data_IF_862719695121
#
_entry.id   IF_862719695121
#
_cell.length_a   1.000
_cell.length_b   1.000
_cell.length_c   1.000
_cell.angle_alpha   90.00
_cell.angle_beta   90.00
_cell.angle_gamma   90.00
#
_symmetry.space_group_name_H-M   'P 1'
#
loop_
_entity.id
_entity.type
_entity.pdbx_description
1 polymer ?
#
# COMPACT_ATOMS: atom_id res chain seq x y z
N UNK A 1 12.60 28.05 12.54
CA UNK A 1 12.93 26.95 13.17
C UNK A 1 11.55 26.21 12.95
N UNK A 2 11.25 24.79 12.91
CA UNK A 2 10.09 23.80 12.92
C UNK A 2 9.46 24.59 14.07
N UNK A 3 7.86 24.60 13.91
CA UNK A 3 7.10 24.71 15.27
C UNK A 3 7.25 23.78 16.31
N UNK A 4 6.98 23.89 17.33
CA UNK A 4 6.78 23.12 18.41
C UNK A 4 5.84 22.24 18.08
N UNK A 5 4.92 22.21 17.88
CA UNK A 5 3.52 21.23 17.62
C UNK A 5 3.97 20.63 16.48
N UNK A 6 4.65 20.84 15.26
CA UNK A 6 5.39 19.88 13.94
C UNK A 6 6.09 18.85 14.92
N UNK A 7 7.31 19.25 15.63
CA UNK A 7 8.49 18.66 15.56
C UNK A 7 7.83 17.75 16.99
N UNK A 8 7.18 18.29 17.75
CA UNK A 8 6.59 17.07 18.79
C UNK A 8 5.69 16.41 18.30
N UNK A 9 4.86 16.73 17.27
CA UNK A 9 3.52 15.60 16.88
C UNK A 9 4.44 14.85 15.84
N UNK A 10 5.48 15.30 14.93
CA UNK A 10 6.08 13.95 14.00
C UNK A 10 6.60 13.28 14.60
N UNK A 11 7.38 13.91 15.66
CA UNK A 11 8.35 12.51 16.58
C UNK A 11 7.19 11.55 16.93
N UNK A 12 6.39 11.86 17.84
CA UNK A 12 5.26 11.04 18.30
C UNK A 12 4.70 10.44 17.37
N UNK A 13 4.13 11.23 16.26
CA UNK A 13 3.77 9.93 15.08
C UNK A 13 4.58 8.75 14.27
N UNK A 14 5.48 9.11 14.24
CA UNK A 14 7.04 8.51 13.62
C UNK A 14 7.30 6.90 14.73
N UNK A 15 6.50 7.28 15.48
CA UNK A 15 7.27 6.16 16.61
C UNK A 15 6.21 4.86 16.12
N UNK A 16 5.04 5.33 16.21
CA UNK A 16 3.85 4.47 16.00
C UNK A 16 3.62 4.27 14.43
N UNK A 17 4.82 4.45 13.43
CA UNK A 17 4.79 4.59 12.24
C UNK A 17 3.13 5.51 11.56
N UNK A 18 2.92 6.70 12.25
CA UNK A 18 2.00 7.47 11.41
C UNK A 18 2.20 8.87 10.65
N UNK A 19 1.88 9.15 9.44
CA UNK A 19 2.27 10.19 8.92
C UNK A 19 1.74 11.46 9.54
N UNK A 20 2.13 12.48 9.56
CA UNK A 20 1.88 13.46 10.16
C UNK A 20 0.73 14.13 9.26
N UNK A 21 0.83 13.48 7.92
CA UNK A 21 0.12 14.26 7.09
C UNK A 21 -1.18 13.15 6.38
N UNK A 22 -1.49 12.10 7.76
CA UNK A 22 -2.37 11.25 7.14
C UNK A 22 -3.89 11.45 7.69
N UNK A 23 -3.69 13.03 8.12
CA UNK A 23 -5.25 13.53 8.56
C UNK A 23 -5.27 13.01 10.27
N UNK A 24 -4.84 12.07 10.70
CA UNK A 24 -5.20 11.98 12.04
C UNK A 24 -4.45 12.87 12.96
N UNK A 25 -4.21 14.08 13.02
CA UNK A 25 -4.06 15.15 13.90
C UNK A 25 -5.76 15.70 13.68
N UNK A 26 -5.96 16.24 12.61
CA UNK A 26 -7.25 16.78 12.42
C UNK A 26 -8.35 15.72 12.85
N UNK A 27 -8.38 14.40 13.11
CA UNK A 27 -9.19 14.36 13.35
C UNK A 27 -9.50 14.15 14.95
N UNK A 28 -8.52 13.85 15.46
CA UNK A 28 -8.27 13.95 16.80
C UNK A 28 -8.49 15.86 17.30
N UNK A 29 -7.97 16.39 16.52
CA UNK A 29 -8.51 17.71 17.12
C UNK A 29 -9.94 17.64 17.16
N UNK A 30 -10.58 17.58 16.02
CA UNK A 30 -12.39 17.88 15.87
C UNK A 30 -12.91 16.95 16.84
N UNK A 31 -12.46 15.81 17.64
CA UNK A 31 -12.61 15.05 18.28
C UNK A 31 -12.80 15.21 19.92
N UNK A 32 -11.82 16.10 20.42
CA UNK A 32 -11.32 16.70 21.40
C UNK A 32 -11.79 17.96 21.49
N UNK A 33 -12.58 18.82 20.15
CA UNK A 33 -13.92 19.91 19.93
C UNK A 33 -15.10 19.48 20.28
N UNK A 34 -15.16 18.07 20.34
CA UNK A 34 -16.40 17.16 20.37
C UNK A 34 -17.23 17.70 18.98
N UNK A 35 -16.61 17.55 17.97
CA UNK A 35 -17.15 17.73 16.89
C UNK A 35 -17.13 16.31 15.67
N UNK A 36 -18.45 16.05 15.19
CA UNK A 36 -18.12 14.73 14.03
C UNK A 36 -18.27 15.48 12.67
N UNK A 37 -17.07 14.97 12.14
CA UNK A 37 -16.32 15.56 10.52
C UNK A 37 -16.67 14.46 9.68
N UNK A 38 -17.27 14.94 8.59
CA UNK A 38 -16.63 13.66 7.21
C UNK A 38 -15.14 13.29 6.88
N UNK A 39 -15.35 12.62 5.77
CA UNK A 39 -13.73 12.84 5.24
C UNK A 39 -13.41 13.48 4.86
N UNK A 40 -14.16 14.31 3.75
CA UNK A 40 -13.63 15.53 2.85
C UNK A 40 -13.57 16.82 4.34
N UNK A 41 -14.54 16.71 5.06
CA UNK A 41 -14.03 17.71 6.22
C UNK A 41 -12.69 17.20 7.26
N UNK A 42 -12.28 16.37 6.87
CA UNK A 42 -10.97 16.21 7.60
C UNK A 42 -9.69 16.45 6.76
N UNK A 43 -9.94 16.62 5.75
CA UNK A 43 -8.65 17.16 4.85
C UNK A 43 -8.31 18.90 5.19
N UNK A 44 -9.66 19.42 6.13
CA UNK A 44 -9.62 21.01 6.60
C UNK A 44 -9.13 20.84 8.42
N UNK A 45 -8.46 21.75 8.46
CA UNK A 45 -7.70 21.71 9.69
C UNK A 45 -6.16 22.46 9.57
N UNK A 46 -5.08 21.60 10.19
CA UNK A 46 -4.06 21.48 10.41
C UNK A 46 -3.30 21.33 8.85
N UNK A 47 -2.42 22.56 8.41
CA UNK A 47 -1.33 21.72 7.50
C UNK A 47 -0.07 21.91 7.39
N UNK A 48 0.58 20.99 7.66
CA UNK A 48 2.17 20.71 7.83
C UNK A 48 3.25 20.73 6.35
N UNK A 49 2.85 21.03 5.44
CA UNK A 49 3.91 20.80 4.03
C UNK A 49 4.42 21.84 3.30
N UNK A 50 3.85 23.65 3.73
CA UNK A 50 4.01 24.48 3.55
C UNK A 50 5.15 25.52 4.68
N UNK A 51 6.11 24.60 5.63
CA UNK A 51 6.75 25.33 6.76
C UNK A 51 7.99 25.47 6.61
N UNK A 52 8.63 25.27 4.95
CA UNK A 52 10.23 26.07 4.40
C UNK A 52 10.22 27.09 4.61
N UNK A 53 8.79 28.09 5.08
CA UNK A 53 9.28 29.42 4.48
C UNK A 53 9.23 30.65 6.32
N UNK A 54 9.11 29.98 7.32
CA UNK A 54 8.98 30.24 8.32
C UNK A 54 7.17 30.76 9.12
N UNK A 55 6.37 30.42 8.19
CA UNK A 55 5.02 30.21 8.16
C UNK A 55 4.57 29.77 9.65
N UNK A 56 3.53 30.62 10.68
CA UNK A 56 3.04 29.92 11.73
C UNK A 56 1.89 29.08 11.37
N UNK A 57 2.39 28.14 12.01
CA UNK A 57 1.01 27.01 11.30
C UNK A 57 -0.35 27.92 12.06
N UNK A 58 -1.03 27.23 10.86
CA UNK A 58 -2.61 27.79 11.17
C UNK A 58 -3.63 26.34 10.90
N UNK A 59 -4.95 26.67 11.51
CA UNK A 59 -6.07 25.64 11.74
C UNK A 59 -7.33 26.13 10.76
N UNK A 60 -6.82 25.47 9.70
CA UNK A 60 -8.46 25.83 8.59
C UNK A 60 -9.68 24.84 9.09
N UNK A 61 -10.73 25.67 9.78
CA UNK A 61 -12.01 25.29 10.05
C UNK A 61 -12.90 25.13 8.82
N UNK A 62 -13.02 23.32 9.10
CA UNK A 62 -14.22 22.83 8.06
C UNK A 62 -15.27 23.37 7.51
N UNK A 63 -15.52 23.64 6.09
CA UNK A 63 -16.41 24.08 5.55
C UNK A 63 -17.88 23.21 5.98
N UNK A 64 -19.34 23.84 6.15
CA UNK A 64 -19.94 23.60 6.76
C UNK A 64 -20.58 22.83 7.89
N UNK A 65 -19.76 23.68 8.34
CA UNK A 65 -19.65 23.39 9.92
C UNK A 65 -20.83 24.78 10.48
N UNK A 66 -21.80 24.13 11.38
CA UNK A 66 -22.53 25.81 11.59
C UNK A 66 -21.53 26.43 13.10
N UNK A 67 -22.32 27.79 13.16
CA UNK A 67 -21.72 28.38 14.22
C UNK A 67 -21.74 27.60 15.92
N UNK A 68 -22.39 27.43 16.09
CA UNK A 68 -22.71 26.22 17.42
C UNK A 68 -21.00 25.63 17.45
N UNK A 69 -21.21 24.34 16.50
CA UNK A 69 -19.73 23.51 16.05
C UNK A 69 -18.63 24.40 15.42
N UNK A 70 -18.18 26.13 15.47
CA UNK A 70 -17.47 26.68 15.46
C UNK A 70 -16.98 27.38 16.56
N UNK A 71 -17.87 27.92 17.10
CA UNK A 71 -17.92 28.02 18.43
C UNK A 71 -16.97 26.85 19.76
N UNK A 72 -17.35 25.23 19.26
CA UNK A 72 -16.36 24.52 20.24
C UNK A 72 -15.36 25.08 19.64
N UNK A 73 -14.53 25.03 18.57
CA UNK A 73 -13.22 25.05 18.22
C UNK A 73 -12.54 26.14 18.84
N UNK A 74 -13.17 27.13 18.78
CA UNK A 74 -12.43 28.39 19.32
C UNK A 74 -12.40 28.22 20.56
N UNK A 75 -13.66 27.84 21.19
CA UNK A 75 -13.27 27.26 22.68
C UNK A 75 -12.10 26.48 22.97
N UNK A 76 -11.58 25.77 22.72
CA UNK A 76 -10.67 24.87 22.72
C UNK A 76 -9.68 25.30 22.24
N UNK A 77 -9.27 26.18 21.47
CA UNK A 77 -8.46 26.85 21.33
C UNK A 77 -8.20 28.54 22.06
N UNK A 78 -8.78 28.32 23.09
CA UNK A 78 -9.19 29.42 23.73
C UNK A 78 -9.34 31.37 22.88
N UNK A 79 -9.67 31.22 21.91
CA UNK A 79 -9.68 31.94 20.81
C UNK A 79 -11.56 32.84 21.32
N UNK A 80 -11.28 33.81 21.20
CA UNK A 80 -12.73 34.70 21.31
C UNK A 80 -13.61 35.18 19.87
N UNK A 81 -14.76 34.84 20.28
CA UNK A 81 -15.50 34.62 18.85
C UNK A 81 -15.33 36.06 18.22
N UNK A 82 -15.22 37.15 18.89
CA UNK A 82 -15.05 38.30 18.63
C UNK A 82 -13.42 38.71 17.31
N UNK A 83 -12.85 38.01 17.95
CA UNK A 83 -11.95 37.67 17.16
C UNK A 83 -11.57 36.78 15.83
N UNK A 84 -12.46 35.74 15.78
CA UNK A 84 -12.82 34.89 14.43
C UNK A 84 -13.07 35.87 13.35
N UNK A 85 -12.58 35.95 12.14
CA UNK A 85 -13.17 36.15 10.61
C UNK A 85 -13.39 34.66 9.98
N UNK A 86 -14.69 34.59 9.90
CA UNK A 86 -15.15 33.42 9.49
C UNK A 86 -14.44 33.34 8.30
N UNK A 87 -14.43 31.57 8.11
CA UNK A 87 -13.90 31.43 6.99
C UNK A 87 -12.43 31.82 7.10
N UNK A 88 -11.69 32.21 7.64
CA UNK A 88 -10.38 32.08 7.72
C UNK A 88 -9.96 31.49 8.33
N UNK A 89 -8.22 30.82 8.23
CA UNK A 89 -7.81 29.80 9.48
C UNK A 89 -7.62 30.58 10.52
N UNK A 90 -7.29 29.48 11.51
CA UNK A 90 -6.95 30.13 13.08
C UNK A 90 -5.38 30.27 13.21
N UNK A 91 -4.80 31.42 13.84
CA UNK A 91 -3.71 31.13 14.07
C UNK A 91 -3.08 30.65 15.55
N UNK A 92 -3.30 29.52 16.46
CA UNK A 92 -3.21 29.02 17.68
C UNK A 92 -1.97 29.68 17.95
N UNK A 93 -0.99 30.80 18.21
CA UNK A 93 0.12 31.04 18.56
C UNK A 93 1.27 31.27 19.92
N UNK A 94 -0.49 30.81 20.90
CA UNK A 94 0.34 30.07 22.64
C UNK A 94 0.74 28.99 22.81
N UNK A 95 2.61 29.07 22.76
CA UNK A 95 3.22 28.18 23.14
C UNK A 95 2.45 27.37 24.31
N UNK A 96 1.76 27.95 25.39
CA UNK A 96 1.15 27.08 26.59
C UNK A 96 0.26 26.38 25.89
N UNK A 97 -0.75 26.29 25.29
CA UNK A 97 -1.55 26.31 24.24
C UNK A 97 -1.62 25.26 23.19
N UNK A 98 -0.41 25.11 22.58
CA UNK A 98 0.39 24.16 21.89
C UNK A 98 0.95 23.06 22.91
N UNK A 99 1.41 23.17 23.86
CA UNK A 99 1.63 22.47 24.93
C UNK A 99 0.33 21.50 25.33
N UNK A 100 -0.16 22.38 25.79
CA UNK A 100 -1.61 21.85 25.94
C UNK A 100 -2.53 20.65 25.16
N UNK A 101 -2.53 21.31 23.55
CA UNK A 101 -2.79 20.25 22.73
C UNK A 101 -2.12 19.33 22.44
N UNK A 102 -0.79 19.22 22.37
CA UNK A 102 -0.08 17.84 22.62
C UNK A 102 -0.22 16.73 23.64
N UNK A 103 -0.55 17.33 24.43
CA UNK A 103 -0.50 16.73 25.98
C UNK A 103 -1.98 15.83 25.71
N UNK A 104 -3.22 16.82 25.39
CA UNK A 104 -4.68 16.19 25.25
C UNK A 104 -4.89 15.07 23.74
N UNK A 105 -3.72 15.74 22.74
CA UNK A 105 -3.63 14.86 21.22
C UNK A 105 -3.14 13.47 21.70
N UNK A 106 -1.97 13.20 22.21
CA UNK A 106 -1.27 12.19 22.77
C UNK A 106 -2.10 10.84 23.81
N UNK A 107 -2.84 11.92 24.85
CA UNK A 107 -3.69 11.15 25.33
C UNK A 107 -4.81 10.90 24.93
N UNK A 108 -5.89 11.04 23.71
CA UNK A 108 -6.37 10.91 23.13
C UNK A 108 -6.30 10.03 21.69
N UNK A 109 -5.02 10.39 21.91
CA UNK A 109 -4.37 8.89 20.73
C UNK A 109 -4.27 7.20 21.40
N UNK A 110 -3.59 7.66 22.91
CA UNK A 110 -3.61 6.27 23.37
C UNK A 110 -4.90 5.80 23.99
N UNK A 111 -6.11 6.53 24.12
CA UNK A 111 -7.23 6.15 24.29
C UNK A 111 -7.83 5.25 23.28
N UNK A 112 -7.67 5.86 22.19
CA UNK A 112 -8.15 5.30 20.86
C UNK A 112 -7.63 3.91 20.44
N UNK A 113 -6.17 4.03 20.70
CA UNK A 113 -5.50 2.59 20.83
C UNK A 113 -6.17 1.70 21.66
N UNK A 114 -6.55 1.99 22.65
CA UNK A 114 -7.09 1.19 23.29
C UNK A 114 -7.91 0.54 23.39
N UNK A 115 -9.45 1.41 22.69
CA UNK A 115 -10.89 1.36 22.97
C UNK A 115 -11.09 1.40 21.35
N UNK A 116 -10.60 1.50 20.21
CA UNK A 116 -10.82 1.37 18.93
C UNK A 116 -9.74 1.43 17.81
N UNK A 117 -8.79 0.26 18.50
CA UNK A 117 -7.49 0.13 17.84
C UNK A 117 -7.95 -0.03 16.33
N UNK A 118 -8.59 -0.63 15.43
CA UNK A 118 -9.25 -0.72 14.39
C UNK A 118 -8.77 0.64 13.75
N UNK A 119 -9.17 2.27 14.08
CA UNK A 119 -9.08 3.54 13.90
C UNK A 119 -7.51 3.44 13.95
N UNK A 120 -6.66 3.25 14.50
CA UNK A 120 -5.37 2.97 14.60
C UNK A 120 -4.56 2.73 13.37
N UNK A 121 -5.00 1.40 13.25
CA UNK A 121 -4.71 0.52 12.09
C UNK A 121 -4.95 1.06 11.00
N UNK A 122 -6.78 2.49 10.40
CA UNK A 122 -6.24 2.90 9.24
C UNK A 122 -5.71 3.41 9.50
N UNK A 123 -5.53 4.77 10.23
CA UNK A 123 -4.53 5.34 10.02
C UNK A 123 -3.14 4.87 9.67
N UNK A 124 -2.44 3.98 10.19
CA UNK A 124 -1.26 3.10 10.31
C UNK A 124 -1.03 3.14 8.57
N UNK A 125 -2.18 2.13 7.99
CA UNK A 125 -2.15 1.87 6.65
C UNK A 125 -2.37 3.28 5.71
N UNK A 126 -3.08 4.15 5.94
CA UNK A 126 -3.13 5.24 5.35
C UNK A 126 -1.70 6.06 5.12
N UNK A 127 -0.81 5.93 6.10
CA UNK A 127 0.08 6.03 6.59
C UNK A 127 1.13 5.76 5.66
N UNK A 128 1.69 4.49 5.30
CA UNK A 128 2.39 3.32 4.84
C UNK A 128 2.79 4.26 3.70
N UNK A 129 2.19 4.38 2.70
CA UNK A 129 2.37 5.25 1.32
C UNK A 129 3.06 6.36 1.67
N UNK A 130 2.54 7.02 2.66
CA UNK A 130 2.90 8.68 2.92
C UNK A 130 4.51 8.43 3.18
N UNK A 131 5.09 7.79 4.18
CA UNK A 131 6.19 7.56 4.73
C UNK A 131 7.10 7.12 3.63
N UNK A 132 6.66 5.98 2.75
CA UNK A 132 7.33 5.46 1.91
C UNK A 132 8.34 6.41 0.96
N UNK A 133 6.88 7.19 0.43
CA UNK A 133 7.03 8.51 -0.63
C UNK A 133 7.91 9.68 0.00
N UNK A 134 7.84 10.40 1.24
CA UNK A 134 8.71 10.78 1.81
C UNK A 134 10.20 10.43 1.78
N UNK A 135 10.08 8.66 2.33
CA UNK A 135 11.48 8.34 2.52
C UNK A 135 12.56 8.43 1.13
N UNK A 136 11.68 8.17 0.40
CA UNK A 136 12.11 8.03 -1.37
C UNK A 136 12.56 9.31 -1.41
N UNK A 137 11.77 10.41 -1.50
CA UNK A 137 12.30 11.38 -1.74
C UNK A 137 13.80 12.32 -1.07
N UNK A 138 14.17 11.73 -0.02
CA UNK A 138 14.90 12.34 1.19
C UNK A 138 15.76 11.57 0.44
N UNK A 139 15.83 10.35 -0.16
CA UNK A 139 16.76 9.35 -0.36
C UNK A 139 17.19 9.95 -2.34
N UNK A 140 16.80 10.77 -2.96
CA UNK A 140 16.78 11.20 -3.98
C UNK A 140 17.26 12.28 -4.13
N UNK A 141 17.01 13.04 -3.28
CA UNK A 141 17.29 14.53 -2.55
C UNK A 141 18.76 14.31 -2.13
N UNK A 142 19.27 13.21 -1.41
CA UNK A 142 21.07 13.20 -0.96
C UNK A 142 21.08 12.78 -2.00
N UNK A 143 21.00 11.76 -2.75
CA UNK A 143 21.57 11.79 -4.19
C UNK A 143 21.80 12.35 -5.16
N UNK A 144 21.21 13.52 -5.09
CA UNK A 144 21.28 14.73 -6.37
C UNK A 144 22.49 15.49 -5.47
N UNK A 145 22.26 15.78 -3.87
CA UNK A 145 23.26 16.61 -3.42
C UNK A 145 25.07 16.35 -3.38
N UNK A 146 25.03 14.71 -3.64
CA UNK A 146 26.25 14.38 -3.61
C UNK A 146 27.02 13.75 -4.95
N UNK A 147 25.94 14.30 -6.17
CA UNK A 147 26.17 14.26 -7.02
C UNK A 147 26.73 16.10 -7.52
N UNK A 148 26.13 17.01 -6.82
CA UNK A 148 26.42 18.55 -6.76
C UNK A 148 27.69 18.63 -6.63
N UNK A 149 27.86 17.89 -5.23
CA UNK A 149 29.43 18.09 -4.63
C UNK A 149 30.38 17.09 -5.07
N UNK A 150 30.18 16.46 -5.88
CA UNK A 150 31.29 16.12 -6.55
C UNK A 150 31.47 16.73 -7.89
N UNK A 151 30.67 17.10 -8.42
CA UNK A 151 30.62 18.06 -9.64
C UNK A 151 31.38 19.69 -9.19
N UNK A 152 31.05 19.96 -8.01
CA UNK A 152 31.55 20.88 -7.31
C UNK A 152 33.38 20.71 -7.39
N UNK A 153 33.67 20.15 -6.81
CA UNK A 153 34.96 19.64 -6.29
C UNK A 153 35.58 19.27 -7.20
N UNK A 154 35.45 18.62 -8.09
CA UNK A 154 36.30 17.78 -9.24
C UNK A 154 36.16 18.17 -10.69
N UNK A 155 35.70 19.58 -11.42
CA UNK A 155 35.36 20.29 -12.17
C UNK A 155 36.86 20.15 -13.53
N UNK A 156 38.01 20.30 -13.02
CA UNK A 156 39.20 20.35 -13.46
C UNK A 156 40.80 19.83 -13.15
N UNK A 157 40.11 18.45 -12.26
CA UNK A 157 41.62 17.55 -11.90
C UNK A 157 41.05 16.02 -12.33
N UNK A 158 42.42 15.97 -13.34
CA UNK A 158 41.86 14.26 -13.25
C UNK A 158 40.99 13.50 -12.12
N UNK A 159 40.00 12.44 -12.47
CA UNK A 159 39.24 11.95 -11.85
C UNK A 159 39.92 10.51 -11.36
N UNK A 160 40.27 10.67 -10.25
CA UNK A 160 41.09 9.60 -9.31
C UNK A 160 40.04 8.03 -10.06
N UNK A 161 40.67 7.28 -10.14
CA UNK A 161 39.63 5.51 -10.11
C UNK A 161 38.10 5.49 -9.14
N UNK A 162 39.05 6.04 -8.14
CA UNK A 162 38.05 6.21 -6.47
C UNK A 162 37.10 6.96 -7.23
N UNK A 163 36.76 8.41 -7.37
CA UNK A 163 35.95 9.13 -7.58
C UNK A 163 35.00 9.00 -9.03
N UNK A 164 35.61 8.40 -10.15
CA UNK A 164 34.97 7.70 -11.23
C UNK A 164 33.98 6.60 -10.79
N UNK A 165 35.04 6.17 -9.61
CA UNK A 165 33.76 4.63 -8.80
C UNK A 165 32.41 5.17 -8.44
N UNK A 166 32.61 6.16 -7.60
CA UNK A 166 31.88 6.50 -6.56
C UNK A 166 31.09 7.69 -7.69
N UNK A 167 31.11 8.50 -8.83
CA UNK A 167 30.51 8.96 -9.93
C UNK A 167 29.65 7.72 -10.36
N UNK A 168 29.72 6.86 -10.81
CA UNK A 168 29.03 5.90 -11.85
C UNK A 168 28.47 5.30 -10.74
N UNK A 169 28.78 4.34 -9.31
CA UNK A 169 27.58 4.39 -8.55
C UNK A 169 26.73 5.00 -8.07
N UNK A 170 26.74 6.20 -7.80
CA UNK A 170 25.15 6.95 -7.39
C UNK A 170 24.70 7.44 -8.78
N UNK A 171 24.92 7.11 -9.49
CA UNK A 171 24.48 7.29 -11.12
C UNK A 171 23.62 6.41 -11.28
N UNK A 172 24.47 4.93 -11.10
CA UNK A 172 23.57 3.79 -10.84
C UNK A 172 22.46 3.56 -10.08
N UNK A 173 22.73 3.85 -8.53
CA UNK A 173 21.74 4.00 -7.53
C UNK A 173 20.18 5.34 -7.83
N UNK A 174 20.57 6.07 -8.53
CA UNK A 174 19.84 7.18 -9.23
C UNK A 174 18.70 6.32 -9.84
N UNK A 175 19.12 5.93 -11.07
CA UNK A 175 18.69 5.19 -12.25
C UNK A 175 17.71 4.32 -11.59
N UNK A 176 18.28 3.63 -10.25
CA UNK A 176 17.75 2.07 -9.90
C UNK A 176 16.27 2.65 -8.84
N UNK A 177 16.30 4.17 -8.53
CA UNK A 177 15.51 4.38 -8.04
C UNK A 177 14.37 5.02 -8.08
N UNK A 178 14.91 5.54 -9.90
CA UNK A 178 13.91 6.31 -10.91
C UNK A 178 12.79 5.02 -11.33
N UNK A 179 13.49 3.53 -11.69
CA UNK A 179 13.25 2.43 -12.07
C UNK A 179 12.41 1.79 -11.05
N UNK A 180 12.30 1.73 -10.12
CA UNK A 180 11.71 1.01 -8.70
C UNK A 180 10.04 0.67 -8.64
N UNK A 181 9.57 1.79 -9.57
CA UNK A 181 8.10 2.02 -9.53
C UNK A 181 7.75 0.50 -10.94
N UNK A 182 8.63 0.53 -11.99
CA UNK A 182 8.33 -0.50 -12.92
C UNK A 182 8.86 -1.83 -12.12
N UNK A 183 10.06 -2.25 -11.28
CA UNK A 183 10.69 -3.28 -11.17
C UNK A 183 11.26 -2.99 -9.62
N UNK A 184 10.02 -3.48 -8.69
CA UNK A 184 10.58 -3.50 -7.36
C UNK A 184 11.67 -4.37 -7.43
N UNK A 185 11.90 -5.37 -7.88
CA UNK A 185 13.45 -6.08 -7.23
C UNK A 185 14.75 -5.36 -7.47
N UNK A 186 14.51 -4.21 -7.91
CA UNK A 186 15.74 -2.67 -7.75
C UNK A 186 15.84 -2.59 -5.88
N UNK A 187 14.83 -2.51 -5.22
CA UNK A 187 14.42 -2.79 -3.77
C UNK A 187 16.09 -2.97 -3.29
N UNK A 188 16.30 -3.99 -3.59
CA UNK A 188 17.65 -5.09 -3.29
C UNK A 188 18.59 -4.82 -3.31
N UNK A 189 19.04 -4.40 -4.70
CA UNK A 189 20.06 -3.35 -4.90
C UNK A 189 20.11 -1.65 -4.33
N UNK A 190 19.54 -1.47 -3.91
CA UNK A 190 19.08 -0.29 -3.55
C UNK A 190 19.51 -0.69 -1.66
N UNK A 191 19.37 -1.51 -0.96
CA UNK A 191 19.51 -1.79 0.21
C UNK A 191 21.18 -2.17 0.37
N UNK A 192 21.35 -3.14 -0.76
CA UNK A 192 22.99 -3.23 -0.94
C UNK A 192 24.04 -2.65 -0.97
N UNK A 193 23.13 -1.46 -1.68
CA UNK A 193 24.21 -0.11 -1.73
C UNK A 193 24.97 0.71 -0.66
N UNK A 194 24.50 0.36 0.87
CA UNK A 194 25.14 0.72 1.95
C UNK A 194 26.36 -0.08 2.10
N UNK A 195 26.82 -1.23 1.48
CA UNK A 195 28.03 -1.63 2.01
C UNK A 195 29.46 -1.22 0.90
N UNK A 196 28.63 -0.68 -0.17
CA UNK A 196 29.28 -0.35 -0.97
C UNK A 196 30.15 1.65 -0.84
N UNK A 197 28.56 1.78 -0.22
CA UNK A 197 28.84 3.38 0.68
C UNK A 197 29.54 3.53 1.87
N UNK A 198 29.67 2.26 2.45
CA UNK A 198 30.23 2.02 3.65
C UNK A 198 31.80 1.82 3.09
N UNK A 199 32.19 0.86 2.28
CA UNK A 199 33.46 0.78 1.27
C UNK A 199 34.19 2.46 1.28
N UNK A 200 33.51 3.13 0.66
CA UNK A 200 33.76 4.38 0.08
C UNK A 200 34.29 5.51 0.94
N UNK A 201 33.88 5.16 1.99
CA UNK A 201 33.94 6.05 3.53
C UNK A 201 34.89 5.66 4.31
N UNK A 202 35.58 4.56 3.73
CA UNK A 202 36.96 3.81 4.29
C UNK A 202 37.75 4.55 3.24
N UNK A 203 37.90 4.83 2.09
CA UNK A 203 38.73 5.22 1.09
C UNK A 203 39.43 6.49 1.75
N UNK A 204 41.26 6.78 1.77
CA UNK A 204 41.34 7.87 1.89
C UNK A 204 40.94 9.60 1.26
N UNK A 205 40.81 9.17 0.44
CA UNK A 205 39.99 10.55 -0.54
C UNK A 205 39.38 10.52 -0.27
N UNK A 206 38.19 9.77 0.21
CA UNK A 206 37.02 10.06 0.66
C UNK A 206 36.68 10.84 2.09
N UNK A 207 37.48 10.04 3.04
CA UNK A 207 38.09 10.74 4.47
C UNK A 207 38.64 11.92 4.31
N UNK A 208 39.67 12.28 2.86
CA UNK A 208 40.16 13.37 3.02
C UNK A 208 39.50 14.79 2.97
N UNK A 209 37.77 14.52 2.41
CA UNK A 209 36.86 15.37 2.18
C UNK A 209 35.49 15.51 2.90
N UNK A 210 35.60 16.38 4.04
CA UNK A 210 34.50 16.21 4.69
C UNK A 210 33.20 16.29 4.45
N UNK A 211 33.11 17.49 3.60
CA UNK A 211 31.91 17.75 3.02
C UNK A 211 31.28 16.57 1.86
N UNK A 212 31.66 15.90 0.98
CA UNK A 212 31.70 13.93 0.84
C UNK A 212 31.29 13.56 1.54
N UNK A 213 32.44 13.09 2.69
CA UNK A 213 32.04 12.23 3.37
C UNK A 213 31.01 12.62 4.34
N UNK A 214 30.61 13.90 4.92
CA UNK A 214 29.38 13.75 5.88
C UNK A 214 28.10 13.56 4.50
N UNK A 215 27.94 13.98 3.07
CA UNK A 215 26.78 13.52 2.26
C UNK A 215 26.64 12.00 2.11
N UNK A 216 27.68 10.99 2.46
CA UNK A 216 28.01 9.73 1.93
C UNK A 216 27.15 8.87 3.46
N UNK A 217 27.06 10.18 4.54
CA UNK A 217 26.90 9.53 5.81
C UNK A 217 24.99 9.70 5.66
N UNK A 218 24.59 11.17 5.14
CA UNK A 218 23.62 11.23 4.87
C UNK A 218 22.65 10.12 3.92
N UNK A 219 23.25 10.36 3.44
CA UNK A 219 22.69 8.76 2.41
C UNK A 219 22.44 7.12 2.39
N UNK A 220 23.62 6.98 3.62
CA UNK A 220 23.29 5.66 4.34
C UNK A 220 21.93 6.30 5.37
N UNK A 221 22.00 6.80 6.16
CA UNK A 221 20.64 7.62 6.75
C UNK A 221 19.51 7.09 5.98
N UNK A 222 19.91 8.04 4.79
CA UNK A 222 18.47 8.00 3.69
C UNK A 222 17.84 6.40 3.74
N UNK A 223 19.25 5.98 2.92
CA UNK A 223 18.54 4.63 2.85
C UNK A 223 18.11 3.15 3.78
N UNK A 224 18.69 3.85 4.99
CA UNK A 224 18.25 3.09 6.35
C UNK A 224 16.94 3.63 6.37
N UNK A 225 16.49 4.81 6.06
CA UNK A 225 15.07 5.46 6.22
C UNK A 225 14.13 4.82 5.26
N UNK A 226 14.74 4.45 4.10
CA UNK A 226 13.77 3.89 2.95
C UNK A 226 13.71 2.45 2.79
N UNK A 227 14.66 1.48 3.95
CA UNK A 227 14.52 -0.04 4.59
C UNK A 227 13.30 0.06 5.40
N UNK A 228 13.42 1.16 6.09
CA UNK A 228 12.75 1.55 7.36
C UNK A 228 10.97 1.12 6.50
N UNK A 229 10.57 2.01 5.84
CA UNK A 229 9.57 2.62 5.29
C UNK A 229 8.68 1.64 3.87
N UNK A 230 10.05 1.35 3.04
CA UNK A 230 9.75 0.57 1.22
C UNK A 230 8.56 -0.59 1.85
N UNK A 231 7.49 -0.39 0.87
CA UNK A 231 6.87 -1.94 0.79
C UNK A 231 7.15 -2.96 0.07
N UNK A 232 7.93 -3.15 -0.89
CA UNK A 232 8.63 -3.31 -2.33
C UNK A 232 8.39 -5.14 -2.14
N UNK A 233 8.94 -5.14 -0.89
CA UNK A 233 8.78 -6.83 -0.13
C UNK A 233 7.17 -7.53 -0.39
N UNK A 234 5.87 -6.51 0.06
CA UNK A 234 4.89 -6.93 -0.25
C UNK A 234 4.08 -6.87 -1.24
N UNK A 235 4.71 -6.13 -2.11
CA UNK A 235 4.56 -5.65 -3.47
C UNK A 235 4.70 -6.89 -4.07
N UNK A 236 5.93 -7.78 -3.76
CA UNK A 236 6.65 -8.54 -4.38
C UNK A 236 6.21 -10.15 -4.07
N UNK A 237 5.49 -10.14 -2.71
CA UNK A 237 4.28 -11.44 -2.21
C UNK A 237 3.16 -11.20 -3.08
N UNK A 238 2.77 -10.13 -3.27
CA UNK A 238 1.30 -9.95 -3.84
C UNK A 238 1.47 -10.27 -5.30
N UNK A 239 2.77 -10.29 -5.99
CA UNK A 239 2.49 -10.39 -7.29
C UNK A 239 3.23 -11.90 -7.62
N UNK A 240 3.72 -12.65 -6.61
CA UNK A 240 3.62 -14.08 -6.98
C UNK A 240 2.69 -15.05 -6.22
N UNK A 241 2.24 -14.66 -5.56
CA UNK A 241 1.03 -15.53 -4.43
C UNK A 241 0.12 -15.78 -5.23
N UNK A 242 -0.67 -15.68 -6.37
CA UNK A 242 -1.73 -16.37 -7.16
C UNK A 242 -0.82 -17.18 -7.92
N UNK A 243 0.31 -17.16 -8.22
CA UNK A 243 1.03 -18.28 -9.12
C UNK A 243 1.28 -19.04 -8.60
N UNK A 244 1.91 -19.15 -7.36
CA UNK A 244 2.54 -19.92 -6.20
C UNK A 244 1.15 -20.52 -5.98
N UNK A 245 -0.02 -19.88 -5.65
CA UNK A 245 -1.14 -20.83 -5.15
C UNK A 245 -1.67 -21.66 -6.36
N UNK A 246 -1.86 -21.10 -7.16
CA UNK A 246 -2.43 -22.11 -8.37
C UNK A 246 -1.30 -23.49 -8.71
N UNK A 247 0.10 -23.21 -8.21
CA UNK A 247 0.98 -23.98 -8.73
C UNK A 247 0.71 -24.87 -7.44
N UNK A 248 0.48 -25.01 -6.26
CA UNK A 248 0.60 -25.65 -5.62
C UNK A 248 -0.85 -26.37 -5.31
N UNK A 249 -2.26 -25.66 -5.93
CA UNK A 249 -3.26 -26.77 -6.00
C UNK A 249 -3.04 -27.73 -7.03
N UNK A 250 -2.14 -27.33 -7.96
CA UNK A 250 -1.98 -28.58 -8.98
C UNK A 250 -2.09 -30.05 -8.53
N UNK A 251 -1.59 -30.52 -7.47
CA UNK A 251 -1.15 -32.01 -7.42
C UNK A 251 -2.76 -32.27 -6.85
N UNK A 252 -3.51 -31.38 -6.02
CA UNK A 252 -4.87 -31.98 -6.07
C UNK A 252 -6.30 -31.71 -6.79
N UNK A 253 -5.81 -31.58 -8.29
CA UNK A 253 -6.67 -31.10 -9.13
C UNK A 253 -7.25 -30.22 -8.85
N UNK A 254 -7.29 -28.95 -8.22
CA UNK A 254 -8.17 -27.92 -8.23
C UNK A 254 -7.87 -26.47 -8.72
N UNK A 255 -8.59 -26.34 -9.49
CA UNK A 255 -8.41 -24.55 -10.10
C UNK A 255 -8.84 -23.80 -9.05
N UNK A 256 -8.24 -22.97 -8.12
CA UNK A 256 -9.30 -21.89 -7.71
C UNK A 256 -9.79 -20.64 -8.36
N UNK A 257 -9.20 -20.78 -9.65
CA UNK A 257 -10.64 -19.74 -10.03
C UNK A 257 -12.17 -19.95 -10.46
N UNK A 258 -11.87 -21.50 -9.98
CA UNK A 258 -13.68 -22.04 -10.48
C UNK A 258 -14.20 -22.72 -8.64
N UNK A 259 -13.42 -22.38 -7.96
CA UNK A 259 -13.94 -22.74 -6.60
C UNK A 259 -13.53 -21.73 -5.57
N UNK A 260 -14.60 -22.02 -4.45
CA UNK A 260 -13.88 -20.92 -2.73
C UNK A 260 -13.44 -22.04 -2.01
N UNK A 261 -12.16 -22.38 -2.52
CA UNK A 261 -11.90 -23.14 -1.35
C UNK A 261 -10.61 -21.93 -0.72
N UNK A 262 -10.40 -21.16 -1.19
CA UNK A 262 -9.01 -19.97 -0.22
C UNK A 262 -10.53 -19.56 0.58
N UNK A 263 -11.56 -18.81 0.29
CA UNK A 263 -12.67 -18.23 1.50
C UNK A 263 -13.39 -19.21 2.07
N UNK A 264 -13.44 -20.31 2.03
CA UNK A 264 -13.56 -21.25 3.17
C UNK A 264 -12.35 -21.45 4.35
N UNK A 265 -11.29 -22.05 3.44
CA UNK A 265 -10.45 -21.95 4.75
C UNK A 265 -10.29 -20.40 5.68
N UNK A 266 -9.82 -19.31 4.99
CA UNK A 266 -9.96 -17.86 5.50
C UNK A 266 -10.71 -17.88 6.66
N UNK A 267 -12.29 -18.19 6.38
CA UNK A 267 -13.41 -18.07 7.39
C UNK A 267 -13.00 -19.22 8.22
N UNK A 268 -12.47 -20.20 7.69
CA UNK A 268 -12.70 -21.57 9.13
C UNK A 268 -11.24 -21.11 9.69
N UNK A 269 -10.89 -20.75 9.49
CA UNK A 269 -8.96 -20.11 10.41
C UNK A 269 -9.97 -19.36 10.97
N UNK A 270 -10.64 -18.22 10.73
CA UNK A 270 -11.27 -17.18 11.74
C UNK A 270 -12.48 -17.72 12.78
N UNK A 271 -12.75 -18.64 12.42
CA UNK A 271 -13.72 -19.63 13.17
C UNK A 271 -15.25 -18.74 12.57
N UNK A 272 -15.10 -18.55 11.47
CA UNK A 272 -16.84 -17.67 10.99
C UNK A 272 -17.46 -18.59 10.20
N UNK A 273 -18.27 -19.28 10.58
CA UNK A 273 -19.21 -20.50 10.13
C UNK A 273 -20.50 -19.80 9.23
N UNK A 274 -20.12 -20.03 8.21
CA UNK A 274 -20.75 -19.48 6.92
C UNK A 274 -20.62 -20.43 5.93
N UNK A 275 -22.20 -20.84 5.57
CA UNK A 275 -21.31 -22.39 4.61
C UNK A 275 -21.90 -21.71 2.77
N UNK A 276 -22.34 -20.60 2.62
CA UNK A 276 -22.08 -20.29 1.68
C UNK A 276 -21.46 -18.88 1.14
N UNK A 277 -20.46 -18.75 1.86
CA UNK A 277 -19.39 -17.47 1.66
C UNK A 277 -18.91 -18.15 -0.24
N UNK A 278 -18.80 -16.85 -0.75
CA UNK A 278 -17.56 -17.45 -2.32
C UNK A 278 -17.16 -16.17 -1.91
N UNK A 279 -15.89 -16.25 -1.78
CA UNK A 279 -14.81 -15.45 -2.16
C UNK A 279 -14.83 -14.54 -3.56
N UNK A 280 -15.33 -13.43 -3.18
CA UNK A 280 -15.32 -12.83 -4.67
C UNK A 280 -14.43 -12.44 -5.22
N UNK A 281 -13.45 -12.22 -4.77
CA UNK A 281 -11.68 -11.65 -4.92
C UNK A 281 -10.88 -11.38 -4.40
N UNK A 282 -9.74 -12.39 -4.63
CA UNK A 282 -8.10 -11.70 -4.26
C UNK A 282 -7.54 -10.75 -5.23
N UNK A 283 -7.00 -9.88 -4.91
CA UNK A 283 -6.33 -9.09 -5.94
C UNK A 283 -5.83 -7.79 -4.80
N UNK A 284 -4.19 -7.22 -5.52
CA UNK A 284 -3.98 -5.84 -4.88
C UNK A 284 -4.72 -4.84 -5.02
N UNK A 285 -4.39 -4.54 -3.49
CA UNK A 285 -4.96 -3.22 -3.46
C UNK A 285 -4.45 -1.75 -4.48
N UNK A 286 -5.06 -0.67 -3.56
CA UNK A 286 -4.74 0.52 -5.05
C UNK A 286 -3.34 0.69 -4.70
N UNK A 287 -2.53 0.39 -3.79
CA UNK A 287 -1.20 0.61 -3.38
C UNK A 287 -0.22 -0.46 -3.97
N UNK A 288 -0.50 -2.17 -4.66
CA UNK A 288 -0.49 -2.90 -5.03
C UNK A 288 0.65 -3.54 -3.93
N UNK A 289 0.87 -3.26 -2.47
CA UNK A 289 1.67 -3.64 -1.26
C UNK A 289 0.54 -4.61 -0.60
N UNK A 290 -0.26 -3.87 -0.70
CA UNK A 290 -2.24 -4.11 0.59
C UNK A 290 -2.29 -5.56 -0.56
N UNK A 291 -3.24 -6.06 0.05
CA UNK A 291 -4.27 -7.55 -0.74
C UNK A 291 -5.50 -7.11 -0.14
N UNK A 292 -6.50 -7.30 -1.15
CA UNK A 292 -8.09 -6.91 -0.91
C UNK A 292 -8.40 -7.81 -0.84
N UNK A 293 -9.35 -8.58 0.06
CA UNK A 293 -9.41 -9.37 0.15
C UNK A 293 -11.56 -9.33 0.15
N UNK A 294 -12.24 -9.90 -0.98
CA UNK A 294 -13.75 -9.35 -0.89
C UNK A 294 -14.22 -10.70 -0.81
N UNK A 295 -14.96 -10.90 0.47
CA UNK A 295 -16.21 -11.69 0.45
C UNK A 295 -17.46 -11.36 0.04
N UNK A 296 -18.47 -11.85 -0.65
CA UNK A 296 -19.70 -12.21 -0.29
C UNK A 296 -20.79 -12.38 0.78
N UNK A 297 -21.65 -12.05 1.23
CA UNK A 297 -22.74 -12.24 2.27
C UNK A 297 -21.84 -12.10 3.54
N UNK A 298 -21.00 -11.47 3.83
CA UNK A 298 -20.91 -11.24 5.30
C UNK A 298 -20.68 -10.13 5.72
N UNK A 299 -21.14 -9.67 6.91
CA UNK A 299 -21.33 -8.92 7.63
C UNK A 299 -20.58 -8.43 8.73
N UNK A 300 -20.81 -7.35 9.38
CA UNK A 300 -19.77 -6.23 10.20
C UNK A 300 -18.96 -7.00 11.02
N UNK A 301 -19.80 -8.42 11.66
CA UNK A 301 -19.09 -9.14 13.02
C UNK A 301 -18.69 -10.21 12.34
N UNK A 302 -18.91 -10.59 11.31
CA UNK A 302 -17.70 -11.77 10.70
C UNK A 302 -16.68 -11.10 9.97
N UNK A 303 -16.51 -9.85 9.25
CA UNK A 303 -15.63 -9.15 9.41
C UNK A 303 -14.48 -8.78 10.55
N UNK A 304 -14.89 -8.43 11.43
CA UNK A 304 -14.30 -8.45 12.58
C UNK A 304 -13.84 -9.71 12.95
N UNK A 305 -14.58 -10.52 12.86
CA UNK A 305 -13.86 -11.97 13.32
C UNK A 305 -12.32 -12.24 12.39
N UNK A 306 -12.34 -12.01 11.09
CA UNK A 306 -11.35 -11.87 10.33
C UNK A 306 -10.17 -11.28 10.47
N UNK A 307 -10.33 -9.75 10.52
CA UNK A 307 -9.59 -8.68 11.13
C UNK A 307 -9.02 -8.96 12.46
N UNK A 308 -9.21 -9.54 13.76
CA UNK A 308 -9.07 -9.84 14.61
C UNK A 308 -8.34 -10.88 14.91
N UNK A 309 -8.59 -12.09 13.88
CA UNK A 309 -7.45 -12.48 13.51
C UNK A 309 -6.19 -12.68 13.15
N UNK A 310 -5.97 -11.82 11.89
CA UNK A 310 -5.03 -11.30 11.26
C UNK A 310 -4.42 -10.48 12.59
N UNK A 311 -5.00 -9.54 13.26
CA UNK A 311 -4.38 -8.91 14.10
C UNK A 311 -3.59 -10.04 15.26
N UNK A 312 -4.42 -11.15 15.76
CA UNK A 312 -3.49 -12.12 16.34
C UNK A 312 -2.64 -12.74 15.92
N UNK A 313 -2.42 -12.96 14.48
CA UNK A 313 -1.30 -13.37 14.34
C UNK A 313 0.25 -11.86 13.56
N UNK A 314 -0.41 -11.22 14.28
CA UNK A 314 0.58 -9.98 13.91
C UNK A 314 0.81 -8.88 13.03
N UNK A 315 -0.21 -8.55 12.05
CA UNK A 315 -0.77 -7.77 11.19
C UNK A 315 -1.86 -6.60 12.42
N UNK A 316 -0.92 -6.16 12.17
CA UNK A 316 -1.19 -4.29 13.21
C UNK A 316 -2.31 -3.48 12.32
N UNK A 317 -2.12 -3.83 10.78
CA UNK A 317 -2.71 -2.75 9.78
C UNK A 317 -4.08 -3.75 9.05
N UNK A 318 -4.44 -4.57 9.37
CA UNK A 318 -5.22 -5.62 9.16
C UNK A 318 -6.89 -4.21 9.30
N UNK A 319 -7.82 -3.69 8.08
CA UNK A 319 -8.99 -3.40 8.48
C UNK A 319 -10.06 -3.70 7.32
N UNK A 320 -11.28 -3.16 7.75
CA UNK A 320 -12.34 -3.48 6.74
C UNK A 320 -12.81 -2.15 5.95
N UNK A 321 -12.61 -2.21 4.35
CA UNK A 321 -13.09 -1.28 3.53
C UNK A 321 -13.89 -1.14 3.28
N UNK A 322 -15.02 -2.39 3.21
CA UNK A 322 -16.59 -1.85 3.53
C UNK A 322 -17.36 -1.58 4.60
N UNK A 323 -17.65 -0.28 4.73
CA UNK A 323 -18.51 0.04 5.89
C UNK A 323 -18.84 1.29 5.66
N UNK A 324 -19.10 2.26 4.87
CA UNK A 324 -19.26 3.29 4.15
C UNK A 324 -19.17 3.37 3.08
N UNK A 325 -20.63 3.62 2.09
CA UNK A 325 -20.68 3.68 0.91
C UNK A 325 -19.30 4.25 0.18
N UNK A 326 -18.21 3.80 -0.48
CA UNK A 326 -17.44 4.76 -1.47
C UNK A 326 -17.82 4.13 -2.87
N UNK A 327 -18.46 5.06 -3.77
CA UNK A 327 -17.84 4.82 -5.14
C UNK A 327 -16.47 5.07 -5.44
N UNK A 328 -15.93 4.59 -5.95
CA UNK A 328 -14.37 4.80 -6.33
C UNK A 328 -14.08 6.44 -6.60
N UNK A 329 -12.41 6.47 -6.31
CA UNK A 329 -12.22 7.24 -6.85
C UNK A 329 -12.33 7.72 -8.55
N UNK A 330 -13.35 8.77 -9.39
CA UNK A 330 -13.09 8.29 -11.11
C UNK A 330 -14.42 7.88 -11.02
N UNK A 331 -15.48 8.70 -10.52
CA UNK A 331 -16.75 9.21 -11.14
C UNK A 331 -17.04 10.35 -11.60
N UNK A 332 -16.66 10.73 -12.92
CA UNK A 332 -16.78 12.12 -14.05
C UNK A 332 -18.50 12.71 -12.92
N UNK A 333 -18.50 13.51 -12.98
CA UNK A 333 -19.22 14.66 -12.79
C UNK A 333 -21.23 14.25 -13.90
N UNK A 334 -21.97 13.63 -13.25
CA UNK A 334 -23.05 13.64 -13.40
C UNK A 334 -23.97 14.80 -12.96
N UNK A 335 -24.70 15.31 -14.02
CA UNK A 335 -24.91 16.98 -13.94
C UNK A 335 -26.39 17.07 -12.09
N UNK A 336 -25.53 17.77 -11.43
CA UNK A 336 -27.16 18.41 -10.97
C UNK A 336 -28.14 18.69 -11.09
N UNK A 337 -29.22 17.74 -11.51
CA UNK A 337 -30.33 18.44 -11.73
C UNK A 337 -31.23 17.61 -10.48
N UNK A 338 -31.62 19.18 -10.00
CA UNK A 338 -32.71 18.57 -9.15
C UNK A 338 -34.03 17.82 -9.27
N UNK A 339 -34.47 17.11 -8.27
CA UNK A 339 -35.64 16.34 -8.50
C UNK A 339 -36.42 17.00 -7.17
N UNK A 340 -37.05 18.26 -7.25
CA UNK A 340 -38.17 18.30 -6.68
C UNK A 340 -39.78 17.50 -6.93
N UNK A 341 -39.61 16.46 -6.86
CA UNK A 341 -41.04 15.37 -6.15
C UNK A 341 -41.08 14.38 -5.13
N UNK A 342 -41.46 14.67 -4.10
CA UNK A 342 -42.38 13.49 -3.61
C UNK A 342 -42.94 12.24 -4.29
N UNK A 343 -42.34 11.28 -4.53
CA UNK A 343 -43.12 10.18 -4.58
C UNK A 343 -43.59 8.99 -3.60
N UNK A 344 -44.18 9.07 -2.94
CA UNK A 344 -44.42 7.87 -2.26
C UNK A 344 -44.89 6.48 -2.67
N UNK A 345 -44.01 5.82 -3.40
CA UNK A 345 -44.74 4.29 -3.84
C UNK A 345 -43.60 3.38 -3.21
N UNK A 346 -43.82 2.55 -2.38
CA UNK A 346 -43.28 1.14 -2.10
C UNK A 346 -42.42 0.43 -3.29
N UNK A 347 -41.06 0.75 -3.58
CA UNK A 347 -39.87 -0.27 -4.21
C UNK A 347 -39.29 -0.87 -3.13
N UNK A 348 -39.86 -2.36 -2.95
CA UNK A 348 -39.13 -3.15 -2.32
C UNK A 348 -37.62 -3.67 -2.31
N UNK A 349 -37.16 -2.96 -0.59
CA UNK A 349 -35.70 -2.84 -1.02
C UNK A 349 -34.80 -4.56 -1.57
N UNK A 350 -34.78 -4.60 -1.96
CA UNK A 350 -33.62 -5.89 -2.61
C UNK A 350 -32.44 -5.96 -1.64
N UNK A 351 -32.33 -7.28 -0.95
CA UNK A 351 -31.47 -7.00 -0.45
C UNK A 351 -30.24 -7.13 -0.67
N UNK A 352 -29.30 -6.43 -0.76
CA UNK A 352 -28.04 -5.54 -1.70
C UNK A 352 -27.00 -6.53 -0.69
N UNK A 353 -26.71 -7.38 -1.66
CA UNK A 353 -25.64 -8.63 -1.11
C UNK A 353 -25.19 -7.50 -0.29
N UNK A 354 -24.33 -7.82 0.90
CA UNK A 354 -23.36 -7.27 1.72
C UNK A 354 -22.19 -7.85 1.32
N UNK A 355 -21.58 -7.05 0.19
CA UNK A 355 -19.51 -7.28 0.17
C UNK A 355 -18.80 -6.64 1.06
N UNK A 356 -18.02 -7.09 1.54
CA UNK A 356 -17.10 -7.09 3.06
C UNK A 356 -15.71 -6.99 1.85
N UNK A 357 -14.92 -6.31 1.71
CA UNK A 357 -13.84 -6.34 1.78
C UNK A 357 -12.65 -5.58 3.12
N UNK A 358 -11.92 -6.80 2.93
CA UNK A 358 -10.32 -6.66 3.85
C UNK A 358 -9.52 -6.47 3.42
N UNK A 359 -8.50 -5.07 3.85
CA UNK A 359 -7.19 -5.26 3.51
C UNK A 359 -5.85 -5.50 4.24
N UNK A 360 -5.10 -6.05 3.91
CA UNK A 360 -4.21 -6.94 4.71
C UNK A 360 -2.58 -6.34 4.24
N UNK A 361 -1.69 -6.61 4.71
CA UNK A 361 -0.37 -6.19 4.26
C UNK A 361 0.04 -7.67 3.39
N UNK A 362 0.43 -7.05 2.54
CA UNK A 362 0.64 -8.56 1.33
C UNK A 362 1.96 -9.19 1.85
N UNK A 363 2.99 -8.59 2.26
CA UNK A 363 4.56 -9.59 3.15
C UNK A 363 3.48 -10.40 4.36
N UNK A 364 3.03 -9.83 5.17
CA UNK A 364 2.36 -10.62 6.02
C UNK A 364 1.48 -11.81 5.65
N UNK A 365 0.63 -11.42 4.72
CA UNK A 365 -0.44 -12.37 4.32
C UNK A 365 0.55 -13.54 3.73
N UNK A 366 1.59 -13.21 2.95
CA UNK A 366 2.51 -14.05 2.11
C UNK A 366 3.34 -15.27 3.26
N UNK A 367 3.93 -14.59 4.21
CA UNK A 367 4.57 -15.11 5.33
C UNK A 367 3.93 -15.47 6.44
N UNK A 368 2.60 -15.18 7.03
CA UNK A 368 1.83 -15.65 7.85
C UNK A 368 0.40 -16.33 7.64
N UNK A 369 0.25 -16.08 6.71
CA UNK A 369 -1.67 -16.29 6.44
C UNK A 369 -1.33 -17.40 5.52
N UNK A 370 -0.96 -17.08 4.55
CA UNK A 370 -0.36 -18.21 3.31
C UNK A 370 0.18 -19.57 3.26
N UNK A 371 1.27 -19.89 4.39
CA UNK A 371 1.33 -21.46 5.36
C UNK A 371 0.31 -21.88 5.86
N UNK A 372 -0.54 -21.09 6.61
CA UNK A 372 -1.38 -21.82 7.30
C UNK A 372 -2.51 -22.37 6.54
N UNK A 373 -3.06 -21.71 5.40
CA UNK A 373 -3.96 -22.37 3.93
C UNK A 373 -3.28 -23.29 4.07
N UNK A 374 -2.08 -23.75 3.00
CA UNK A 374 -1.46 -24.68 2.97
C UNK A 374 -1.64 -25.95 3.71
N UNK A 375 -1.09 -25.62 4.73
CA UNK A 375 -1.32 -26.93 6.21
C UNK A 375 -2.50 -27.11 6.26
N UNK A 376 -3.80 -26.09 6.17
CA UNK A 376 -4.93 -26.59 6.23
C UNK A 376 -6.06 -27.23 5.06
N UNK A 377 -5.29 -27.00 4.05
CA UNK A 377 -5.58 -27.91 2.41
C UNK A 377 -4.93 -28.97 2.71
N UNK A 378 -3.36 -29.64 3.15
CA UNK A 378 -2.96 -30.88 3.65
C UNK A 378 -3.96 -31.35 4.29
N UNK A 379 -3.96 -31.04 5.31
CA UNK A 379 -5.30 -31.54 6.59
C UNK A 379 -6.72 -32.29 5.83
N UNK A 380 -7.15 -31.13 4.82
CA UNK A 380 -8.24 -31.32 4.48
C UNK A 380 -8.00 -32.57 3.47
N UNK A 381 -7.13 -32.57 2.96
CA UNK A 381 -6.45 -33.57 1.64
C UNK A 381 -6.37 -34.69 2.64
N UNK A 382 -5.96 -34.93 3.68
CA UNK A 382 -5.62 -36.02 4.46
C UNK A 382 -7.10 -36.90 5.13
N UNK A 383 -7.86 -36.12 4.99
CA UNK A 383 -9.13 -36.18 5.69
C UNK A 383 -9.93 -36.60 4.49
N UNK A 384 -9.69 -36.60 3.26
CA UNK A 384 -10.66 -37.00 2.11
C UNK A 384 -11.66 -35.52 1.82
N UNK A 385 -11.54 -33.85 2.42
CA UNK A 385 -12.67 -33.34 2.39
C UNK A 385 -12.18 -32.39 0.88
N UNK A 386 -11.38 -32.87 0.02
CA UNK A 386 -11.39 -31.96 -1.00
C UNK A 386 -12.42 -32.50 -2.11
N UNK A 387 -13.08 -33.36 -1.96
CA UNK A 387 -14.12 -33.91 -3.23
C UNK A 387 -14.93 -33.07 -3.74
N UNK A 388 -15.10 -32.01 -2.86
CA UNK A 388 -16.34 -30.97 -3.95
C UNK A 388 -15.70 -30.01 -5.06
N UNK A 389 -14.32 -29.52 -4.28
CA UNK A 389 -13.60 -28.76 -4.99
C UNK A 389 -13.38 -29.34 -6.44
N UNK A 390 -12.50 -30.23 -6.10
CA UNK A 390 -12.43 -31.30 -7.40
C UNK A 390 -12.97 -31.64 -8.26
N UNK A 391 -14.21 -31.93 -7.87
CA UNK A 391 -15.62 -32.07 -9.28
C UNK A 391 -15.69 -30.85 -9.52
N UNK A 392 -15.98 -29.60 -9.26
CA UNK A 392 -16.34 -27.96 -9.17
C UNK A 392 -14.48 -27.82 -10.58
N UNK A 393 -13.46 -28.61 -10.64
CA UNK A 393 -12.24 -28.34 -11.23
C UNK A 393 -12.08 -29.32 -12.26
N UNK A 394 -13.17 -30.53 -12.32
CA UNK A 394 -13.02 -31.63 -12.85
C UNK A 394 -12.75 -31.58 -14.80
N UNK A 395 -13.43 -30.93 -15.36
CA UNK A 395 -13.37 -30.39 -16.36
C UNK A 395 -11.37 -29.53 -17.50
N UNK A 396 -11.37 -29.27 -15.98
CA UNK A 396 -9.94 -28.32 -16.19
C UNK A 396 -8.87 -29.09 -16.53
N UNK A 397 -8.78 -30.44 -15.41
CA UNK A 397 -7.95 -31.46 -15.50
C UNK A 397 -8.18 -32.77 -15.69
N UNK A 398 -9.38 -32.64 -16.97
CA UNK A 398 -9.67 -34.02 -17.76
C UNK A 398 -8.26 -33.96 -18.97
N UNK A 399 -7.46 -35.24 -18.62
CA UNK A 399 -6.67 -35.25 -19.95
C UNK A 399 -7.29 -35.30 -21.43
N UNK A 400 -6.42 -34.25 -22.40
CA UNK A 400 -6.71 -34.58 -23.76
C UNK A 400 -6.30 -36.12 -24.23
N UNK A 401 -7.85 -36.67 -23.82
CA UNK A 401 -8.14 -38.35 -24.41
C UNK A 401 -9.06 -38.35 -25.90
N UNK A 402 -9.80 -37.14 -25.62
CA UNK A 402 -10.60 -37.11 -26.64
C UNK A 402 -10.23 -36.74 -27.67
N UNK A 403 -8.97 -36.14 -28.38
CA UNK A 403 -8.47 -35.54 -29.57
C UNK A 403 -7.85 -36.42 -30.00
N UNK A 404 -7.47 -37.35 -29.18
CA UNK A 404 -6.78 -39.12 -29.43
C UNK A 404 -7.62 -40.26 -30.41
N UNK A 405 -8.53 -40.07 -29.78
CA UNK A 405 -9.76 -41.05 -30.19
C UNK A 405 -10.54 -40.79 -31.91
N UNK A 406 -9.79 -39.71 -32.06
CA UNK A 406 -10.97 -38.70 -33.52
C UNK A 406 -9.42 -39.28 -34.75
N UNK A 407 -8.52 -39.88 -34.25
CA UNK A 407 -7.36 -39.82 -35.62
C UNK A 407 -7.05 -41.31 -35.80
N UNK A 408 -7.67 -42.31 -35.25
CA UNK A 408 -7.88 -43.47 -35.40
C UNK A 408 -9.15 -44.11 -36.52
N UNK A 409 -9.90 -43.17 -36.62
CA UNK A 409 -11.40 -43.97 -37.16
C UNK A 409 -11.60 -43.44 -38.73
N UNK A 410 -10.44 -43.24 -39.51
CA UNK A 410 -10.92 -42.62 -40.87
C UNK A 410 -9.59 -43.19 -41.61
N UNK A 411 -9.39 -43.69 -41.90
CA UNK A 411 -8.40 -44.95 -43.16
C UNK A 411 -9.98 -44.76 -43.96
N UNK A 412 -9.70 -44.33 -45.48
CA UNK A 412 -10.13 -44.25 -46.72
C UNK A 412 -11.30 -43.19 -46.86
N UNK A 413 -11.27 -42.21 -47.36
CA UNK A 413 -11.53 -41.88 -48.50
C UNK A 413 -11.03 -40.89 -49.49
N UNK A 414 -10.47 -41.19 -50.38
CA UNK A 414 -9.73 -40.47 -51.47
C UNK A 414 -10.17 -38.86 -52.09
N UNK A 415 -8.43 -39.03 -52.14
CA UNK A 415 -8.50 -36.72 -52.33
C UNK A 415 -9.17 -36.45 -53.82
N UNK A 416 -8.93 -34.87 -54.28
CA UNK A 416 -8.43 -34.02 -54.34
C UNK A 416 -9.44 -32.83 -54.67
N UNK A 417 -8.99 -31.53 -53.83
CA UNK A 417 -8.61 -30.45 -54.86
C UNK A 417 -7.92 -29.22 -54.19
N UNK A 418 -7.25 -28.34 -55.20
CA UNK A 418 -6.42 -27.55 -54.49
C UNK A 418 -8.00 -25.88 -53.86
N UNK A 419 -7.16 -24.91 -53.94
CA UNK A 419 -6.21 -24.02 -54.17
C UNK A 419 -5.63 -22.59 -53.53
N UNK A 420 -4.83 -22.19 -52.79
CA UNK A 420 -4.70 -20.55 -52.89
C UNK A 420 -3.47 -20.47 -51.54
N UNK A 421 -2.36 -20.89 -51.51
CA UNK A 421 -0.97 -19.76 -51.63
C UNK A 421 -1.49 -18.47 -52.09
N UNK A 422 -0.78 -16.84 -51.41
CA UNK A 422 0.64 -16.76 -50.67
C UNK A 422 0.13 -15.08 -50.46
N UNK A 423 0.83 -15.05 -49.04
CA UNK A 423 1.55 -13.76 -49.50
C UNK A 423 2.29 -13.22 -47.99
N UNK A 424 3.40 -13.56 -47.67
CA UNK A 424 4.49 -13.04 -46.87
C UNK A 424 5.17 -11.73 -47.05
N UNK A 425 4.88 -10.95 -46.51
CA UNK A 425 6.30 -9.85 -46.33
C UNK A 425 7.25 -10.29 -44.91
N UNK A 426 8.54 -10.07 -45.14
CA UNK A 426 10.03 -10.37 -44.27
C UNK A 426 9.99 -8.60 -44.20
N UNK A 427 10.19 -9.09 -42.70
CA UNK A 427 11.50 -7.40 -42.48
C UNK A 427 12.32 -8.35 -40.85
N UNK A 428 13.33 -8.41 -40.92
CA UNK A 428 14.64 -8.79 -40.11
C UNK A 428 14.83 -7.98 -39.21
N UNK A 429 15.07 -8.45 -37.98
CA UNK A 429 16.06 -7.55 -37.64
C UNK A 429 16.64 -8.31 -36.10
N UNK A 430 18.19 -8.73 -36.23
CA UNK A 430 19.09 -9.83 -35.90
C UNK A 430 19.54 -9.18 -34.01
N UNK A 431 19.54 -9.89 -33.45
CA UNK A 431 20.49 -9.69 -32.63
C UNK A 431 20.58 -10.52 -31.23
N UNK A 432 20.25 -11.84 -31.12
CA UNK A 432 21.74 -12.85 -30.95
C UNK A 432 22.04 -12.64 -29.03
N UNK A 433 21.10 -13.81 -28.84
CA UNK A 433 21.17 -14.34 -27.00
C UNK A 433 22.88 -14.51 -27.02
N UNK A 434 23.60 -14.28 -26.02
CA UNK A 434 24.66 -15.08 -25.63
C UNK A 434 24.37 -15.93 -24.61
N UNK A 435 24.85 -17.22 -24.71
CA UNK A 435 24.63 -18.32 -23.54
C UNK A 435 25.78 -19.25 -23.54
N UNK A 436 27.01 -19.24 -23.47
CA UNK A 436 27.87 -20.03 -22.96
C UNK A 436 28.99 -19.55 -22.09
N UNK A 437 29.76 -19.72 -21.27
CA UNK A 437 30.32 -21.03 -20.53
C UNK A 437 30.48 -20.96 -19.26
N UNK A 438 30.42 -21.69 -18.27
CA UNK A 438 30.67 -22.41 -16.89
C UNK A 438 31.08 -23.54 -17.01
N UNK A 439 32.42 -24.04 -17.20
CA UNK A 439 33.39 -25.59 -17.36
C UNK A 439 34.58 -24.86 -17.42
N UNK A 440 35.33 -24.33 -16.10
CA UNK A 440 36.19 -25.49 -15.23
C UNK A 440 36.52 -24.59 -14.00
#
# INVERSE_FOLDING_TARGET
>A
MKSMLKRELQQFLEQERISLNSGIVNYITYQLADIKVNKEQLSQGFSFDNEETMEKITFSIATGLDFSQIKKILNFFKIPEEKYLHGKPISPNDDTMMEYFIFYFKNRFQTLKEAEPEIIAQYKALSAPLLETNAKNILKKHLDEVKLIIMANYPNTSLTATIKSVISFISTLSGRIHDLESFPHLYVDILNSKQEINHFLQLREINGNPKLYAQLIMLLDSIALFERYHRNESVLSNSVLHKEFKEFLIPYRINPEKCDLLGHIILSLADVKIHTANLFRLAPGEDRARLLITFKNINEEYSNKIINWMHHLGDETAFAVDGKTSPGPYSVAQNQEYSLYKNEYETQKTKLYERCSIEVDGKFFYTCVYPKIKENIVQMAAQQQLSSYQETSKEDFKSTTETARLSEHSMFEKSPDSSNQFNTFNKKSSRTCICTLLKN
#
